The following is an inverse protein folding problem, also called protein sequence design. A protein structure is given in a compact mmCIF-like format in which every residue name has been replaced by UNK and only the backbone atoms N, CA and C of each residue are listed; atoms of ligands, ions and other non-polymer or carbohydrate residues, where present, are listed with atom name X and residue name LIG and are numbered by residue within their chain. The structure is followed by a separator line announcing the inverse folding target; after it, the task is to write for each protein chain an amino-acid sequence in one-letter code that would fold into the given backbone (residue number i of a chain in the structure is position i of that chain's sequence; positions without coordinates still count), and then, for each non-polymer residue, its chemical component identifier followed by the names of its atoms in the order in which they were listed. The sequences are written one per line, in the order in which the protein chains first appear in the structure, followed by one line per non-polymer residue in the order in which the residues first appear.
data_IF_630453131911
#
_entry.id   IF_630453131911
#
_cell.length_a   1.000
_cell.length_b   1.000
_cell.length_c   1.000
_cell.angle_alpha   90.00
_cell.angle_beta   90.00
_cell.angle_gamma   90.00
#
_symmetry.space_group_name_H-M   'P 1'
#
loop_
_entity.id
_entity.type
_entity.pdbx_description
1 polymer ?
#
# COMPACT_ATOMS: atom_id res chain seq x y z
N UNK A 1 15.53 12.24 -37.84
CA UNK A 1 14.97 11.14 -38.72
C UNK A 1 15.43 10.17 -37.45
N UNK A 2 15.02 9.89 -36.27
CA UNK A 2 15.02 9.29 -35.27
C UNK A 2 14.77 7.34 -35.72
N UNK A 3 15.50 6.83 -35.88
CA UNK A 3 15.35 5.80 -36.27
C UNK A 3 14.26 4.21 -35.64
N UNK A 4 13.34 3.94 -35.98
CA UNK A 4 12.41 3.14 -34.90
C UNK A 4 13.15 2.03 -34.63
N UNK A 5 14.24 1.54 -34.44
CA UNK A 5 14.77 0.39 -33.86
C UNK A 5 14.99 1.31 -32.12
N UNK A 6 15.53 2.43 -32.45
CA UNK A 6 15.79 3.11 -31.03
C UNK A 6 14.22 3.51 -30.24
N UNK A 7 13.14 3.65 -31.04
CA UNK A 7 12.18 3.82 -30.59
C UNK A 7 11.84 2.92 -29.16
N UNK A 8 12.04 1.61 -29.29
CA UNK A 8 11.36 0.61 -28.93
C UNK A 8 12.41 0.09 -27.70
N UNK A 9 13.53 0.53 -27.97
CA UNK A 9 15.07 0.48 -26.88
C UNK A 9 14.51 1.50 -25.67
N UNK A 10 14.23 2.72 -26.28
CA UNK A 10 13.44 3.75 -24.98
C UNK A 10 12.29 3.35 -24.34
N UNK A 11 11.34 2.70 -25.28
CA UNK A 11 10.11 2.75 -24.32
C UNK A 11 10.62 1.57 -23.12
N UNK A 12 11.40 0.31 -23.58
CA UNK A 12 11.78 -0.37 -22.50
C UNK A 12 12.47 0.14 -21.09
N UNK A 13 13.15 1.09 -21.07
CA UNK A 13 14.07 2.23 -20.44
C UNK A 13 13.33 2.60 -19.27
N UNK A 14 11.97 2.75 -19.47
CA UNK A 14 10.76 3.55 -18.30
C UNK A 14 10.57 2.82 -17.42
N UNK A 15 10.55 1.68 -17.20
CA UNK A 15 9.81 0.98 -15.99
C UNK A 15 10.93 0.92 -14.68
N UNK A 16 12.20 1.67 -14.13
CA UNK A 16 13.50 1.37 -13.70
C UNK A 16 12.90 2.38 -12.13
N UNK A 17 11.78 2.85 -12.23
CA UNK A 17 11.47 3.34 -11.41
C UNK A 17 10.39 3.31 -10.82
N UNK A 18 10.31 1.53 -10.14
CA UNK A 18 9.03 1.48 -9.05
C UNK A 18 9.03 1.90 -7.64
N UNK A 19 8.97 3.19 -7.96
CA UNK A 19 8.65 3.86 -6.91
C UNK A 19 7.88 3.16 -6.04
N UNK A 20 7.79 2.29 -5.04
CA UNK A 20 6.93 2.13 -4.42
C UNK A 20 6.61 2.95 -3.39
N UNK A 21 5.17 3.71 -3.93
CA UNK A 21 4.51 4.57 -3.53
C UNK A 21 3.60 3.91 -2.24
N UNK A 22 3.82 4.51 -0.95
CA UNK A 22 3.05 3.86 0.09
C UNK A 22 2.44 5.53 0.29
N UNK A 23 0.82 5.16 0.45
CA UNK A 23 0.08 6.21 0.27
C UNK A 23 0.76 7.29 1.66
N UNK A 24 0.41 8.47 1.79
CA UNK A 24 0.54 9.29 2.66
C UNK A 24 -0.12 8.58 4.30
N UNK A 25 -1.27 7.91 4.25
CA UNK A 25 -1.37 7.43 5.37
C UNK A 25 -0.45 6.13 5.96
N UNK A 26 0.02 5.51 4.97
CA UNK A 26 0.83 4.63 5.48
C UNK A 26 2.41 5.60 6.12
N UNK A 27 2.53 6.61 5.50
CA UNK A 27 3.66 7.12 6.11
C UNK A 27 3.69 7.71 7.51
N UNK A 28 2.37 7.99 7.82
CA UNK A 28 2.14 8.84 9.18
C UNK A 28 1.43 7.91 10.04
N UNK A 29 1.07 6.46 9.35
CA UNK A 29 1.17 5.49 10.88
C UNK A 29 2.24 3.84 10.27
N UNK A 30 2.27 3.77 8.92
CA UNK A 30 2.79 2.66 8.90
C UNK A 30 3.96 2.41 9.15
N UNK A 31 4.76 3.31 8.60
CA UNK A 31 6.41 2.70 8.89
C UNK A 31 6.71 3.50 10.08
N UNK A 32 6.06 4.25 10.94
CA UNK A 32 6.76 5.09 12.22
C UNK A 32 5.92 3.80 13.57
N UNK A 33 5.07 3.30 12.99
CA UNK A 33 4.73 2.08 13.98
C UNK A 33 5.70 1.03 13.89
N UNK A 34 6.20 0.37 13.02
CA UNK A 34 7.18 -0.25 13.25
C UNK A 34 8.36 -0.12 13.37
N UNK A 35 8.82 1.54 13.27
CA UNK A 35 10.56 1.73 14.01
C UNK A 35 10.46 1.24 15.17
N UNK A 36 11.89 0.86 15.12
CA UNK A 36 12.39 0.47 16.93
C UNK A 36 12.14 -1.15 16.87
N UNK A 37 11.01 -1.73 16.33
CA UNK A 37 10.66 -3.10 16.34
C UNK A 37 11.39 -4.07 15.70
N UNK A 38 11.60 -5.75 16.68
CA UNK A 38 11.59 -6.04 15.88
C UNK A 38 11.55 -6.77 14.02
N UNK A 39 12.73 -7.56 13.74
CA UNK A 39 12.18 -7.67 11.81
C UNK A 39 10.33 -8.73 11.58
N UNK A 40 10.49 -9.43 13.16
CA UNK A 40 9.22 -9.86 12.59
C UNK A 40 7.71 -9.33 12.80
N UNK A 41 8.00 -8.30 13.50
CA UNK A 41 6.90 -7.34 14.01
C UNK A 41 7.03 -6.59 12.95
N UNK A 42 7.89 -6.09 12.29
CA UNK A 42 8.20 -5.02 10.98
C UNK A 42 7.11 -5.70 9.88
N UNK A 43 7.44 -7.37 9.27
CA UNK A 43 6.87 -8.07 8.32
C UNK A 43 5.48 -8.46 8.35
N UNK A 44 5.29 -8.50 9.57
CA UNK A 44 3.92 -8.37 10.01
C UNK A 44 2.76 -7.09 10.28
N UNK A 45 3.40 -6.13 10.30
CA UNK A 45 3.07 -5.34 10.63
C UNK A 45 3.21 -4.45 8.72
N UNK A 46 4.13 -4.83 7.74
CA UNK A 46 4.01 -4.47 6.49
C UNK A 46 2.67 -5.73 5.47
N UNK A 47 2.97 -7.04 6.02
CA UNK A 47 1.69 -8.14 5.58
C UNK A 47 0.29 -7.46 5.71
N UNK A 48 -0.06 -7.22 7.11
CA UNK A 48 -1.40 -6.78 7.41
C UNK A 48 -1.97 -5.37 6.82
N UNK A 49 -0.99 -4.50 6.91
CA UNK A 49 -1.57 -3.38 6.06
C UNK A 49 -1.70 -3.64 4.67
N UNK A 50 -1.04 -4.39 3.72
CA UNK A 50 -1.54 -4.83 2.43
C UNK A 50 -2.42 -5.56 2.27
N UNK A 51 -2.81 -6.25 3.51
CA UNK A 51 -3.84 -7.17 3.39
C UNK A 51 -5.18 -6.08 3.62
N UNK A 52 -5.10 -5.19 4.86
CA UNK A 52 -6.19 -4.02 5.14
C UNK A 52 -6.26 -3.36 3.61
N UNK A 53 -5.55 -3.24 3.17
CA UNK A 53 -5.54 -2.35 1.27
C UNK A 53 -6.20 -2.82 0.51
N UNK A 54 -6.24 -4.27 0.67
CA UNK A 54 -6.97 -5.38 -0.49
C UNK A 54 -8.30 -5.11 -0.22
N UNK A 55 -8.68 -5.42 1.38
CA UNK A 55 -10.30 -4.92 1.48
C UNK A 55 -10.78 -3.63 1.19
N UNK A 56 -10.53 -2.71 1.87
CA UNK A 56 -10.97 -1.61 1.72
C UNK A 56 -10.20 -0.44 0.31
N UNK A 57 -9.41 -0.86 -0.37
CA UNK A 57 -8.49 -0.27 -1.18
C UNK A 57 -9.52 0.44 -2.07
N UNK A 58 -9.25 1.38 -3.11
CA UNK A 58 -9.77 1.42 -4.47
C UNK A 58 -10.19 0.36 -5.48
N UNK A 59 -10.42 0.53 -6.19
CA UNK A 59 -11.45 -0.68 -7.23
C UNK A 59 -9.88 -1.69 -8.02
N UNK A 60 -8.92 -0.46 -7.77
CA UNK A 60 -7.53 -1.10 -8.86
C UNK A 60 -6.92 -1.91 -7.23
N UNK A 61 -6.93 -1.41 -6.58
CA UNK A 61 -5.86 -2.13 -5.57
C UNK A 61 -6.88 -3.25 -5.18
N UNK A 62 -8.00 -3.09 -5.02
CA UNK A 62 -8.67 -4.74 -4.65
C UNK A 62 -8.65 -5.70 -5.89
N UNK A 63 -8.59 -5.34 -6.96
CA UNK A 63 -8.36 -6.36 -8.09
C UNK A 63 -6.92 -6.87 -8.23
N UNK A 64 -5.28 -6.28 -7.69
CA UNK A 64 -4.23 -6.46 -7.74
C UNK A 64 -3.86 -7.19 -6.87
N UNK A 65 -4.24 -6.17 -5.62
CA UNK A 65 -3.52 -7.09 -4.07
C UNK A 65 -4.39 -7.61 -3.69
N UNK A 66 -3.81 -9.22 -2.66
CA UNK A 66 -4.79 -10.06 -2.12
C UNK A 66 -4.40 -10.18 -0.33
N UNK A 67 -4.69 -11.01 0.05
CA UNK A 67 -4.80 -11.28 1.19
C UNK A 67 -3.26 -12.01 1.23
N UNK A 68 -2.06 -11.39 2.36
CA UNK A 68 -0.47 -11.82 2.20
C UNK A 68 -0.23 -11.99 3.63
N UNK A 69 -0.19 -13.19 3.57
CA UNK A 69 0.65 -13.64 4.81
C UNK A 69 2.09 -14.41 4.46
N UNK A 70 3.26 -14.20 5.11
CA UNK A 70 4.49 -14.92 5.16
C UNK A 70 4.74 -16.48 6.33
N UNK A 71 4.57 -17.37 4.94
CA UNK A 71 4.36 -18.56 6.06
C UNK A 71 5.77 -18.98 7.09
N UNK A 72 6.33 -18.19 6.74
CA UNK A 72 7.80 -18.05 7.73
C UNK A 72 7.79 -17.71 8.95
N UNK A 73 6.96 -17.17 9.07
CA UNK A 73 6.43 -16.19 10.62
C UNK A 73 5.40 -16.90 11.28
N UNK A 74 4.61 -17.89 10.59
CA UNK A 74 3.43 -18.84 11.08
C UNK A 74 3.91 -19.17 13.02
N UNK A 75 3.24 -18.76 13.66
CA UNK A 75 3.52 -19.07 14.95
C UNK A 75 4.33 -18.24 15.82
N UNK A 76 5.33 -17.12 15.41
CA UNK A 76 6.00 -16.25 16.06
C UNK A 76 4.23 -14.92 16.13
N UNK A 77 4.57 -15.04 17.91
CA UNK A 77 3.46 -13.76 18.17
C UNK A 77 3.82 -12.78 17.56
N UNK A 78 4.82 -11.98 17.83
CA UNK A 78 5.24 -10.95 17.41
C UNK A 78 4.51 -10.48 16.15
N UNK A 79 4.69 -11.68 14.94
CA UNK A 79 4.47 -11.14 13.51
C UNK A 79 2.84 -11.28 13.54
N UNK A 80 2.30 -12.61 14.33
CA UNK A 80 0.68 -12.60 14.26
C UNK A 80 0.43 -11.07 14.96
N UNK A 81 0.51 -10.47 15.79
CA UNK A 81 0.17 -9.19 16.97
C UNK A 81 0.43 -8.08 15.81
N UNK A 82 1.29 -7.96 15.37
CA UNK A 82 1.53 -6.86 14.69
C UNK A 82 0.65 -6.30 12.76
N UNK A 83 0.55 -8.18 12.30
CA UNK A 83 -0.43 -8.05 11.38
C UNK A 83 -1.71 -7.85 11.86
N UNK A 84 -2.61 -8.37 12.88
CA UNK A 84 -3.88 -8.09 13.08
C UNK A 84 -4.24 -6.50 13.64
N UNK A 85 -2.91 -5.49 14.05
CA UNK A 85 -3.28 -4.36 14.62
C UNK A 85 -2.88 -3.93 13.29
N UNK A 86 -1.99 -4.32 12.41
CA UNK A 86 -1.57 -3.18 11.16
C UNK A 86 -3.09 -3.96 10.07
N UNK A 87 -3.38 -4.90 10.04
CA UNK A 87 -4.84 -5.26 9.55
C UNK A 87 -5.84 -4.21 9.71
N UNK A 88 -6.22 -4.19 11.17
CA UNK A 88 -6.99 -3.12 11.45
C UNK A 88 -6.88 -1.97 11.59
N UNK A 89 -5.39 -1.01 11.70
CA UNK A 89 -5.45 0.07 11.15
C UNK A 89 -5.80 0.71 10.11
N UNK A 90 -4.40 -0.49 8.64
CA UNK A 90 -4.85 0.31 7.69
C UNK A 90 -6.01 0.17 7.44
N UNK A 91 -7.24 -1.13 7.46
CA UNK A 91 -8.07 -0.71 7.10
C UNK A 91 -8.83 0.27 6.72
N UNK A 92 -9.07 0.96 8.90
CA UNK A 92 -9.64 1.33 9.20
C UNK A 92 -9.19 3.01 8.40
N UNK A 93 -7.97 3.16 8.41
CA UNK A 93 -7.55 4.47 7.86
C UNK A 93 -7.54 4.52 6.55
N UNK A 94 -7.80 3.54 5.78
CA UNK A 94 -8.36 3.41 4.04
C UNK A 94 -9.65 4.20 4.12
N UNK A 95 -10.51 2.84 5.06
CA UNK A 95 -12.19 3.32 4.61
C UNK A 95 -12.20 5.04 4.90
N UNK A 96 -11.90 5.73 6.32
CA UNK A 96 -11.94 7.06 6.58
C UNK A 96 -11.36 7.76 5.96
N UNK A 97 -9.84 7.62 5.38
CA UNK A 97 -9.26 8.23 4.19
C UNK A 97 -10.59 8.49 3.25
N UNK A 98 -10.83 7.18 2.22
CA UNK A 98 -11.65 6.52 1.11
C UNK A 98 -12.98 8.12 1.16
N UNK A 99 -13.53 8.10 2.56
CA UNK A 99 -15.21 8.75 2.99
C UNK A 99 -14.62 10.21 3.04
N UNK A 100 -13.06 10.52 2.85
CA UNK A 100 -12.72 12.13 3.07
C UNK A 100 -12.48 12.57 1.93
N UNK A 101 -11.55 11.30 0.96
CA UNK A 101 -11.09 11.71 -0.40
C UNK A 101 -12.66 11.45 -1.66
N UNK A 102 -13.56 11.28 -1.29
CA UNK A 102 -14.93 11.61 -2.10
C UNK A 102 -15.25 13.74 -1.76
N UNK A 103 -14.51 13.91 -0.92
CA UNK A 103 -14.44 15.32 -0.47
C UNK A 103 -13.84 16.44 -0.91
N UNK A 104 -12.49 15.61 -1.36
CA UNK A 104 -11.75 16.44 -2.23
C UNK A 104 -11.58 16.27 -3.62
N UNK A 105 -12.18 15.24 -4.12
CA UNK A 105 -12.75 15.37 -5.86
C UNK A 105 -14.04 15.56 -6.32
N UNK A 106 -15.01 15.70 -4.98
CA UNK A 106 -16.09 16.14 -5.46
C UNK A 106 -15.97 18.14 -5.35
N UNK A 107 -14.76 18.73 -4.81
CA UNK A 107 -14.59 19.77 -4.94
C UNK A 107 -13.95 20.78 -5.82
N UNK A 108 -13.38 19.33 -7.26
CA UNK A 108 -12.80 20.21 -8.04
C UNK A 108 -13.94 20.13 -9.40
N UNK A 109 -15.21 19.47 -9.40
CA UNK A 109 -16.23 19.80 -10.18
C UNK A 109 -17.16 20.34 -9.88
N UNK A 110 -17.68 21.04 -8.83
CA UNK A 110 -18.39 21.79 -8.20
C UNK A 110 -18.23 23.38 -8.52
N UNK A 111 -17.21 23.56 -8.88
CA UNK A 111 -16.37 25.26 -9.31
C UNK A 111 -16.86 25.62 -11.09
N UNK A 112 -18.12 25.31 -11.28
CA UNK A 112 -18.69 25.66 -12.72
C UNK A 112 -19.98 26.24 -12.48
#
# INVERSE_FOLDING_TARGET
MINMKYMLILLLLMPACSYEHKPVFMRFGGDQVAEGHSPSYKAGWADGCKTGEAVYGNYVTKSVRGFTRDAAYVGDQSYESAWYDAYHFCRQMHNTGINNWDSDWGGFLTLQ
#
